data_IF_876482103921
#
_entry.id   IF_876482103921
#
_cell.length_a   1.000
_cell.length_b   1.000
_cell.length_c   1.000
_cell.angle_alpha   90.00
_cell.angle_beta   90.00
_cell.angle_gamma   90.00
#
_symmetry.space_group_name_H-M   'P 1'
#
loop_
_entity.id
_entity.type
_entity.pdbx_description
1 polymer ?
#
# COMPACT_ATOMS: atom_id res chain seq x y z
N UNK A 1 -13.10 -6.67 -14.19
CA UNK A 1 -11.61 -6.55 -13.12
C UNK A 1 -10.68 -5.34 -13.35
N UNK A 2 -9.90 -4.58 -14.25
CA UNK A 2 -9.80 -3.43 -13.76
C UNK A 2 -9.74 -2.24 -13.44
N UNK A 3 -11.03 -2.10 -13.34
CA UNK A 3 -11.88 -0.86 -12.04
C UNK A 3 -12.37 -1.83 -10.71
N UNK A 4 -11.83 -3.14 -10.72
CA UNK A 4 -12.20 -3.21 -9.96
C UNK A 4 -10.38 -3.14 -8.79
N UNK A 5 -9.53 -3.57 -9.70
CA UNK A 5 -8.14 -2.99 -9.11
C UNK A 5 -7.84 -1.63 -8.49
N UNK A 6 -8.51 -0.52 -9.47
CA UNK A 6 -8.47 0.86 -9.49
C UNK A 6 -9.40 1.51 -8.39
N UNK A 7 -9.95 0.89 -8.04
CA UNK A 7 -11.27 0.60 -6.68
C UNK A 7 -10.09 0.83 -5.76
N UNK A 8 -10.30 -1.13 -5.71
CA UNK A 8 -8.93 -1.32 -4.61
C UNK A 8 -7.66 -0.58 -3.92
N UNK A 9 -6.94 -0.05 -4.89
CA UNK A 9 -5.79 0.44 -5.19
C UNK A 9 -6.23 2.42 -4.33
N UNK A 10 -7.50 2.78 -4.60
CA UNK A 10 -7.91 4.01 -4.25
C UNK A 10 -8.41 4.14 -3.12
N UNK A 11 -9.22 2.63 -2.73
CA UNK A 11 -9.57 2.67 -1.08
C UNK A 11 -8.48 2.85 -0.24
N UNK A 12 -7.46 2.14 -0.74
CA UNK A 12 -5.95 2.05 0.05
C UNK A 12 -5.44 3.01 0.28
N UNK A 13 -5.08 3.81 -1.47
CA UNK A 13 -4.93 5.38 -0.84
C UNK A 13 -5.38 6.40 -0.15
N UNK A 14 -7.45 6.41 -0.53
CA UNK A 14 -7.67 7.52 0.50
C UNK A 14 -7.02 6.64 1.96
N UNK A 15 -7.35 5.48 2.41
CA UNK A 15 -7.29 4.91 4.10
C UNK A 15 -5.52 5.53 4.68
N UNK A 16 -4.77 5.35 3.36
CA UNK A 16 -3.08 5.92 3.60
C UNK A 16 -2.79 6.94 3.97
N UNK A 17 -3.60 8.02 2.99
CA UNK A 17 -3.64 9.60 2.87
C UNK A 17 -3.84 9.97 4.21
N UNK A 18 -5.34 9.75 4.87
CA UNK A 18 -5.11 9.75 6.38
C UNK A 18 -4.92 9.54 7.20
N UNK A 19 -4.33 8.13 7.78
CA UNK A 19 -3.69 7.71 8.61
C UNK A 19 -2.46 8.33 8.48
N UNK A 20 -1.85 8.73 7.34
CA UNK A 20 -0.17 9.14 7.12
C UNK A 20 0.09 10.98 7.43
N UNK A 21 -0.99 11.11 7.33
CA UNK A 21 -1.38 12.85 7.45
C UNK A 21 -1.36 13.35 8.66
N UNK A 22 -2.23 12.49 9.95
CA UNK A 22 -2.52 12.29 11.06
C UNK A 22 -1.29 12.61 11.74
N UNK A 23 -0.55 10.79 11.49
CA UNK A 23 0.71 11.12 12.23
C UNK A 23 1.96 11.70 11.72
N UNK A 24 1.82 12.52 10.76
CA UNK A 24 2.45 13.77 10.84
C UNK A 24 2.32 14.93 10.77
N UNK A 25 0.77 14.97 11.28
CA UNK A 25 0.28 15.88 12.12
C UNK A 25 0.79 15.96 13.40
N UNK A 26 0.44 15.02 13.92
CA UNK A 26 0.74 14.54 15.62
C UNK A 26 1.27 13.34 15.34
N UNK A 27 2.91 13.35 15.59
CA UNK A 27 3.91 12.41 15.95
C UNK A 27 3.64 11.39 17.21
N UNK A 28 3.14 11.92 18.13
CA UNK A 28 3.16 11.62 19.36
C UNK A 28 2.15 10.45 19.28
N UNK A 29 1.27 10.01 18.00
CA UNK A 29 0.29 9.56 18.14
C UNK A 29 -2.03 10.27 18.40
N UNK A 30 -1.68 11.62 18.94
CA UNK A 30 -2.57 11.81 19.90
C UNK A 30 -4.07 12.02 19.22
N UNK A 31 -4.37 12.53 17.50
CA UNK A 31 -4.93 12.50 16.77
C UNK A 31 -5.54 11.01 16.41
N UNK A 32 -5.02 9.99 16.42
CA UNK A 32 -5.39 8.58 16.53
C UNK A 32 -5.80 8.25 17.43
N UNK A 33 -5.74 8.46 18.97
CA UNK A 33 -6.22 7.86 19.98
C UNK A 33 -4.77 7.17 20.52
N UNK A 34 -3.90 7.38 20.18
CA UNK A 34 -2.41 6.27 20.05
C UNK A 34 -1.32 7.37 21.13
N UNK A 35 -0.35 6.67 21.69
CA UNK A 35 0.97 7.15 22.35
C UNK A 35 1.78 6.87 21.70
N UNK A 36 2.81 7.06 21.77
CA UNK A 36 4.64 6.55 21.88
C UNK A 36 4.87 5.43 22.41
N UNK A 37 4.16 4.97 23.54
CA UNK A 37 4.21 3.92 24.36
C UNK A 37 3.84 2.52 23.38
N UNK A 38 3.09 2.81 22.54
CA UNK A 38 3.22 1.37 20.82
C UNK A 38 4.39 1.14 20.51
N UNK A 39 5.36 2.31 20.46
CA UNK A 39 6.54 2.17 19.83
C UNK A 39 7.57 2.04 20.69
N UNK A 40 7.85 1.57 21.85
CA UNK A 40 8.66 0.95 23.02
C UNK A 40 9.31 -0.12 22.70
N UNK A 41 9.13 -0.91 21.65
CA UNK A 41 9.55 -2.31 21.24
C UNK A 41 10.00 -1.55 19.74
N UNK A 42 10.19 -0.52 19.08
CA UNK A 42 10.41 -0.22 17.85
C UNK A 42 11.53 0.69 17.72
N UNK A 43 11.98 0.74 16.47
CA UNK A 43 13.01 1.90 16.39
C UNK A 43 12.64 2.87 15.90
N UNK A 44 11.73 3.24 16.29
CA UNK A 44 11.19 4.95 16.39
C UNK A 44 10.82 5.52 17.57
N UNK A 45 10.90 6.42 17.63
CA UNK A 45 10.91 7.52 18.77
C UNK A 45 9.54 8.19 18.50
N UNK A 46 8.37 8.28 17.28
CA UNK A 46 7.54 8.89 17.28
C UNK A 46 6.98 8.04 15.98
N UNK A 47 5.48 8.58 15.60
CA UNK A 47 4.99 7.90 14.70
C UNK A 47 5.33 8.92 13.01
N UNK A 48 6.07 9.79 13.33
CA UNK A 48 6.58 10.52 11.85
C UNK A 48 7.02 9.79 10.57
N UNK A 49 7.84 8.43 10.78
CA UNK A 49 8.26 8.13 9.79
C UNK A 49 7.36 7.12 9.25
N UNK A 50 6.78 6.32 10.46
CA UNK A 50 5.53 5.54 9.74
C UNK A 50 4.28 6.19 9.05
N UNK A 51 4.06 6.99 9.03
CA UNK A 51 3.04 8.29 8.89
C UNK A 51 3.54 8.67 7.28
N UNK A 52 5.18 9.03 7.25
CA UNK A 52 5.49 9.02 5.81
C UNK A 52 5.29 8.43 4.54
N UNK A 53 5.76 6.97 5.46
CA UNK A 53 5.80 5.42 4.72
C UNK A 53 4.22 4.85 4.24
N UNK A 54 3.74 5.71 5.41
CA UNK A 54 1.62 5.01 5.10
C UNK A 54 1.36 6.26 3.70
N UNK A 55 1.87 7.23 4.00
CA UNK A 55 1.60 8.38 3.09
C UNK A 55 2.44 8.57 1.39
N UNK A 56 3.16 8.33 1.28
CA UNK A 56 4.25 8.10 0.22
C UNK A 56 3.61 6.82 -0.52
N UNK A 57 3.75 5.71 0.32
CA UNK A 57 4.18 4.28 -0.39
C UNK A 57 2.53 3.73 -0.59
N UNK A 58 1.86 4.36 0.16
CA UNK A 58 0.31 3.31 0.54
C UNK A 58 -0.46 4.31 0.34
N UNK A 59 -0.62 5.67 0.01
CA UNK A 59 -1.69 7.06 -0.40
C UNK A 59 -0.98 7.05 -1.71
N UNK A 60 0.38 7.70 -2.10
CA UNK A 60 0.59 8.86 -3.06
C UNK A 60 1.35 7.53 -4.06
N UNK A 61 2.12 6.81 -3.86
CA UNK A 61 2.53 5.71 -4.89
C UNK A 61 1.58 4.63 -5.44
N UNK A 62 0.24 4.27 -4.71
CA UNK A 62 -0.77 3.86 -5.84
C UNK A 62 -1.88 4.40 -6.54
N UNK A 63 -2.02 5.89 -5.79
CA UNK A 63 -2.61 6.85 -7.28
C UNK A 63 -1.51 6.92 -8.16
N UNK A 64 -0.29 6.78 -8.09
CA UNK A 64 0.53 6.67 -9.31
C UNK A 64 0.43 5.42 -10.49
N UNK A 65 -0.09 4.49 -9.46
CA UNK A 65 0.26 3.44 -10.34
C UNK A 65 -1.85 3.24 -10.94
N UNK A 66 -2.41 3.41 -10.20
CA UNK A 66 -4.29 4.00 -10.80
C UNK A 66 -3.73 4.90 -11.91
N UNK A 67 -2.93 5.67 -11.58
CA UNK A 67 -3.20 6.82 -12.99
C UNK A 67 -2.19 5.86 -14.33
N UNK A 68 -1.62 5.73 -14.11
CA UNK A 68 -0.57 4.65 -15.18
C UNK A 68 -1.56 3.35 -15.56
N UNK A 69 -2.66 2.52 -14.79
CA UNK A 69 -3.59 1.78 -15.32
C UNK A 69 -4.26 2.53 -16.43
N UNK A 70 -4.59 3.95 -16.28
CA UNK A 70 -6.12 4.83 -16.86
C UNK A 70 -5.46 4.81 -18.01
N UNK A 71 -4.29 5.74 -18.30
CA UNK A 71 -3.57 6.69 -18.94
C UNK A 71 -2.64 5.66 -20.17
N UNK A 72 -2.69 4.35 -19.49
CA UNK A 72 -1.45 3.77 -20.01
C UNK A 72 -0.28 4.13 -20.36
N UNK A 73 0.31 4.90 -19.04
CA UNK A 73 1.79 5.30 -19.26
C UNK A 73 2.66 4.62 -19.32
N UNK A 74 3.65 4.74 -20.26
CA UNK A 74 5.10 4.11 -20.26
C UNK A 74 6.11 4.96 -19.66
N UNK A 75 6.43 4.32 -18.74
CA UNK A 75 7.58 5.04 -17.93
C UNK A 75 8.97 4.07 -18.16
N UNK A 76 9.96 4.22 -18.44
CA UNK A 76 11.16 3.26 -18.94
C UNK A 76 11.80 2.74 -17.55
N UNK A 77 11.99 3.67 -16.45
CA UNK A 77 12.25 3.32 -15.37
C UNK A 77 11.38 2.29 -14.30
N UNK A 78 10.19 2.56 -14.38
CA UNK A 78 9.50 1.35 -13.92
C UNK A 78 9.34 0.29 -14.44
N UNK A 79 9.51 -0.15 -15.97
CA UNK A 79 9.49 -1.16 -16.99
C UNK A 79 10.82 -2.15 -16.50
N UNK A 80 12.28 -1.00 -16.18
CA UNK A 80 13.36 -1.61 -15.75
C UNK A 80 13.27 -2.35 -14.18
N UNK A 81 12.33 -1.68 -13.62
CA UNK A 81 11.85 -2.51 -12.26
C UNK A 81 11.34 -3.47 -12.21
N UNK A 82 10.37 -3.62 -13.30
CA UNK A 82 9.20 -4.64 -13.73
C UNK A 82 10.10 -6.28 -13.82
N UNK A 83 9.81 -7.12 -12.66
CA UNK A 83 9.81 -8.73 -13.12
C UNK A 83 9.40 -8.99 -14.01
N UNK A 84 8.11 -8.86 -14.24
CA UNK A 84 7.32 -9.60 -15.60
C UNK A 84 7.43 -8.69 -16.64
N UNK A 85 8.46 -8.76 -17.68
CA UNK A 85 8.75 -7.93 -18.64
C UNK A 85 7.36 -8.32 -19.41
N UNK A 86 7.12 -9.39 -19.58
CA UNK A 86 5.94 -9.42 -20.54
C UNK A 86 4.69 -8.22 -20.02
N UNK A 87 4.39 -8.02 -19.03
CA UNK A 87 3.30 -7.28 -18.83
C UNK A 87 3.89 -6.15 -18.62
N UNK A 88 2.83 -4.66 -18.32
CA UNK A 88 2.89 -3.83 -18.40
C UNK A 88 2.78 -3.27 -16.77
N UNK A 89 3.87 -2.32 -16.35
CA UNK A 89 4.66 -2.93 -15.18
C UNK A 89 3.53 -2.02 -14.03
N UNK A 90 2.37 -1.41 -14.51
CA UNK A 90 1.60 -1.25 -13.70
C UNK A 90 0.40 -2.37 -12.97
N UNK A 91 0.59 -2.91 -14.11
CA UNK A 91 0.16 -4.52 -13.25
C UNK A 91 1.26 -5.21 -12.28
N UNK A 92 2.65 -5.35 -12.41
CA UNK A 92 3.20 -6.01 -11.36
C UNK A 92 3.57 -4.70 -10.22
N UNK A 93 3.63 -3.89 -10.73
CA UNK A 93 3.89 -2.55 -9.11
C UNK A 93 2.36 -2.62 -8.41
N UNK A 94 1.06 -3.55 -8.61
CA UNK A 94 -0.03 -3.80 -8.21
C UNK A 94 0.29 -5.18 -7.12
N UNK A 95 0.97 -5.74 -7.99
CA UNK A 95 1.30 -6.87 -7.16
C UNK A 95 2.33 -6.61 -5.72
N UNK A 96 3.16 -5.43 -6.09
CA UNK A 96 4.14 -5.62 -5.43
C UNK A 96 3.15 -4.56 -4.45
N UNK A 97 2.61 -3.65 -4.38
CA UNK A 97 1.65 -3.10 -3.29
C UNK A 97 0.67 -3.60 -2.50
N UNK A 98 0.28 -5.30 -2.99
CA UNK A 98 -0.27 -5.69 -2.43
C UNK A 98 0.79 -7.05 -1.25
N UNK A 99 1.97 -7.23 -1.39
CA UNK A 99 2.89 -7.91 -1.04
C UNK A 99 3.42 -6.78 -0.20
N UNK A 100 3.78 -5.82 -0.46
CA UNK A 100 3.93 -4.76 0.97
C UNK A 100 3.02 -4.22 1.99
N UNK A 101 1.99 -4.24 1.46
CA UNK A 101 0.84 -3.89 2.50
C UNK A 101 0.76 -5.40 3.78
N UNK A 102 1.12 -5.98 2.86
CA UNK A 102 0.86 -7.17 3.69
C UNK A 102 1.95 -7.13 5.02
N UNK A 103 3.87 -6.96 4.22
CA UNK A 103 4.83 -7.12 5.11
C UNK A 103 4.60 -5.60 6.26
N UNK A 104 4.00 -4.48 5.16
CA UNK A 104 3.94 -3.17 6.45
C UNK A 104 2.95 -3.69 7.28
N UNK A 105 1.84 -4.23 7.25
CA UNK A 105 0.84 -4.62 8.17
C UNK A 105 1.35 -5.94 9.10
N UNK A 106 2.30 -6.45 8.87
CA UNK A 106 2.88 -7.35 9.49
C UNK A 106 3.74 -6.97 10.69
N UNK A 107 5.15 -6.50 10.06
CA UNK A 107 6.25 -5.24 10.80
C UNK A 107 5.24 -4.32 11.80
N UNK A 108 4.24 -3.61 11.31
CA UNK A 108 4.01 -2.50 12.01
C UNK A 108 2.93 -3.62 13.42
N UNK A 109 2.05 -4.37 13.53
CA UNK A 109 1.67 -5.24 14.18
C UNK A 109 2.80 -6.13 14.96
N UNK A 110 4.22 -6.27 14.89
CA UNK A 110 4.80 -6.82 15.55
C UNK A 110 5.63 -6.30 16.13
N UNK A 111 6.03 -4.71 15.75
CA UNK A 111 6.32 -3.36 16.21
C UNK A 111 5.81 -2.44 17.33
N UNK A 112 4.37 -2.77 17.27
CA UNK A 112 3.79 -2.37 18.22
C UNK A 112 2.89 -3.12 19.33
N UNK A 113 2.99 -4.82 19.45
CA UNK A 113 2.81 -6.01 19.83
C UNK A 113 1.36 -5.83 19.99
N UNK A 114 0.74 -5.32 19.14
CA UNK A 114 -1.14 -5.67 19.22
C UNK A 114 -1.65 -6.00 17.77
N UNK A 115 -2.61 -6.87 18.01
CA UNK A 115 -3.30 -6.99 16.67
C UNK A 115 -4.78 -6.59 16.76
N UNK A 116 -5.09 -5.97 16.20
CA UNK A 116 -6.31 -5.14 16.13
C UNK A 116 -6.86 -5.47 14.74
N UNK A 117 -8.42 -5.44 14.68
CA UNK A 117 -9.46 -5.64 13.48
C UNK A 117 -8.94 -5.03 12.47
N UNK A 118 -8.17 -3.79 12.34
CA UNK A 118 -7.73 -2.77 11.31
C UNK A 118 -6.67 -3.88 10.11
N UNK A 119 -5.61 -4.23 11.40
CA UNK A 119 -4.53 -5.07 10.69
C UNK A 119 -5.20 -6.13 9.97
N UNK A 120 -5.92 -7.33 10.59
CA UNK A 120 -6.25 -8.21 9.84
C UNK A 120 -7.23 -7.67 8.66
N UNK A 121 -8.01 -6.49 8.32
CA UNK A 121 -8.48 -5.96 7.54
C UNK A 121 -7.51 -5.81 6.27
N UNK A 122 -6.53 -4.73 6.72
CA UNK A 122 -5.77 -4.88 5.48
C UNK A 122 -4.42 -5.16 4.91
N UNK A 123 -4.46 -6.89 6.28
CA UNK A 123 -3.19 -8.14 5.96
C UNK A 123 -4.44 -8.76 4.54
N UNK A 124 -5.41 -9.13 5.12
CA UNK A 124 -6.36 -9.49 3.96
C UNK A 124 -6.72 -8.98 2.73
N UNK A 125 -6.91 -7.42 2.97
CA UNK A 125 -7.03 -6.98 1.58
C UNK A 125 -5.79 -6.93 0.87
N UNK A 126 -4.59 -7.03 1.09
CA UNK A 126 -3.22 -7.03 0.47
C UNK A 126 -3.56 -8.51 0.19
N UNK A 127 -4.09 -9.57 0.22
CA UNK A 127 -3.86 -10.69 -0.25
C UNK A 127 -5.01 -10.51 -1.14
N UNK A 128 -6.04 -9.76 -0.90
CA UNK A 128 -7.50 -9.65 -1.91
C UNK A 128 -6.84 -8.66 -3.50
N UNK A 129 -5.83 -7.71 -3.24
CA UNK A 129 -5.26 -6.91 -4.01
C UNK A 129 -4.40 -8.09 -5.21
N UNK A 130 -3.46 -8.71 -4.34
CA UNK A 130 -3.06 -9.81 -5.10
C UNK A 130 -3.42 -11.06 -5.80
N UNK A 131 -4.65 -11.30 -5.07
CA UNK A 131 -5.79 -12.30 -5.39
C UNK A 131 -6.19 -11.73 -6.81
N UNK A 132 -6.59 -10.24 -7.33
CA UNK A 132 -7.56 -9.92 -8.36
C UNK A 132 -6.42 -9.18 -9.15
N UNK A 133 -5.45 -9.38 -8.91
CA UNK A 133 -4.25 -8.44 -9.61
C UNK A 133 -4.24 -9.89 -10.66
N UNK A 134 -3.97 -11.27 -9.98
CA UNK A 134 -3.15 -12.79 -10.68
C UNK A 134 -4.40 -13.30 -11.61
N UNK A 135 -5.54 -12.73 -11.59
CA UNK A 135 -6.54 -13.69 -11.89
C UNK A 135 -6.80 -13.30 -13.72
N UNK A 136 -6.72 -14.98 -14.18
CA UNK A 136 -6.38 -14.42 -15.74
C UNK A 136 -7.43 -13.48 -16.36
N UNK A 137 -8.47 -12.78 -16.44
CA UNK A 137 -8.90 -11.70 -16.79
C UNK A 137 -8.52 -10.60 -16.44
N UNK A 138 -7.51 -10.39 -15.94
CA UNK A 138 -6.86 -9.28 -14.94
C UNK A 138 -5.81 -9.47 -16.18
N UNK A 139 -4.72 -10.13 -15.70
CA UNK A 139 -3.29 -10.27 -16.26
C UNK A 139 -3.81 -9.80 -18.34
N UNK A 140 -4.68 -10.64 -18.56
CA UNK A 140 -5.15 -10.48 -20.42
C UNK A 140 -4.65 -9.09 -20.59
N UNK A 141 -5.34 -8.21 -20.03
CA UNK A 141 -5.41 -6.53 -20.07
C UNK A 141 -4.06 -5.82 -20.11
N UNK A 142 -3.06 -6.66 -19.41
CA UNK A 142 -2.09 -6.22 -19.19
C UNK A 142 -0.79 -6.41 -20.00
N UNK A 143 -0.85 -7.21 -21.18
CA UNK A 143 0.09 -8.17 -21.74
C UNK A 143 0.63 -6.64 -23.25
N UNK A 144 1.81 -6.90 -22.63
CA UNK A 144 2.08 -5.57 -23.77
C UNK A 144 2.00 -6.12 -25.60
#
# INVERSE_FOLDING_TARGET
MKSLLIFLLGFLSIGAFFGGILFMLEPDGSLMGMTVHFLENSPFNNFLLPGIILLLVFGVFPVYIIYSIIKKQNNPFMQKLNVMYDYHFSWTFTVYIGIGLIIWINVESYLIQTVELIQLFYAMYGVLIICIALLPQTRKKFIM
#
